data_IF_542110810471
#
_entry.id   IF_542110810471
#
_cell.length_a   1.000
_cell.length_b   1.000
_cell.length_c   1.000
_cell.angle_alpha   90.00
_cell.angle_beta   90.00
_cell.angle_gamma   90.00
#
_symmetry.space_group_name_H-M   'P 1'
#
loop_
_entity.id
_entity.type
_entity.pdbx_description
1 polymer ?
#
# COMPACT_ATOMS: atom_id res chain seq x y z
N UNK A 1 1.47 -56.23 46.25
CA UNK A 1 1.48 -55.89 47.23
C UNK A 1 0.94 -54.20 47.29
N UNK A 2 -0.39 -53.62 47.58
CA UNK A 2 -0.95 -52.33 47.04
C UNK A 2 -0.87 -51.40 48.64
N UNK A 3 -0.92 -50.34 48.54
CA UNK A 3 -1.25 -49.14 49.84
C UNK A 3 -0.74 -48.19 48.75
N UNK A 4 -1.61 -47.08 49.27
CA UNK A 4 -3.11 -46.32 50.06
C UNK A 4 -3.20 -45.14 49.39
N UNK A 5 -4.33 -44.67 49.01
CA UNK A 5 -5.10 -43.83 48.71
C UNK A 5 -5.33 -42.71 49.25
N UNK A 6 -5.05 -41.51 49.36
CA UNK A 6 -6.35 -40.33 50.39
C UNK A 6 -6.74 -39.18 49.62
N UNK A 7 -7.98 -39.47 49.07
CA UNK A 7 -8.69 -38.17 48.71
C UNK A 7 -8.91 -37.28 50.04
N UNK A 8 -8.55 -35.65 50.15
CA UNK A 8 -9.72 -34.57 50.63
C UNK A 8 -10.41 -33.72 49.50
N UNK A 9 -11.69 -33.55 49.89
CA UNK A 9 -12.99 -32.85 49.18
C UNK A 9 -13.25 -31.94 50.07
N UNK A 10 -14.17 -30.92 49.55
CA UNK A 10 -15.27 -29.93 50.11
C UNK A 10 -14.35 -28.63 51.08
N UNK A 11 -14.97 -27.83 51.00
CA UNK A 11 -16.40 -27.85 50.42
C UNK A 11 -16.96 -25.80 49.97
N UNK A 12 -17.58 -25.70 48.89
CA UNK A 12 -18.49 -24.32 48.55
C UNK A 12 -19.52 -23.82 49.41
N UNK A 13 -19.74 -22.54 49.79
CA UNK A 13 -21.27 -22.21 49.91
C UNK A 13 -21.08 -20.45 50.65
N UNK A 14 -21.25 -19.13 49.68
CA UNK A 14 -22.58 -19.09 49.80
C UNK A 14 -22.79 -17.83 50.75
N UNK A 15 -22.57 -16.32 50.41
CA UNK A 15 -22.84 -15.58 51.30
C UNK A 15 -23.29 -14.02 50.13
N UNK A 16 -24.45 -13.94 50.32
CA UNK A 16 -24.53 -12.42 49.67
C UNK A 16 -25.59 -11.73 50.62
N UNK A 17 -25.75 -10.63 50.26
CA UNK A 17 -26.80 -9.35 51.07
C UNK A 17 -25.53 -8.15 51.45
N UNK A 18 -25.95 -6.95 50.08
CA UNK A 18 -26.80 -5.96 49.78
C UNK A 18 -26.62 -4.76 50.88
N UNK A 19 -26.26 -3.55 50.69
CA UNK A 19 -27.27 -2.56 51.08
C UNK A 19 -26.53 -1.37 50.03
N UNK A 20 -27.62 -0.75 49.44
CA UNK A 20 -28.08 0.35 48.54
C UNK A 20 -27.45 1.31 49.56
N UNK A 21 -27.64 2.35 49.27
CA UNK A 21 -28.59 3.65 48.20
C UNK A 21 -27.51 4.82 48.12
N UNK A 22 -27.64 5.61 46.38
CA UNK A 22 -28.04 7.18 46.27
C UNK A 22 -27.86 7.24 45.11
N UNK A 23 -29.18 7.44 44.55
CA UNK A 23 -28.82 8.15 42.96
C UNK A 23 -29.13 10.08 42.99
N UNK A 24 -28.24 10.44 42.19
CA UNK A 24 -28.60 11.91 41.20
C UNK A 24 -28.41 11.44 40.30
N UNK A 25 -29.38 11.77 39.35
CA UNK A 25 -29.39 11.70 37.74
C UNK A 25 -29.15 13.07 37.24
N UNK A 26 -28.60 12.90 35.90
CA UNK A 26 -29.06 13.79 34.99
C UNK A 26 -27.86 13.53 33.38
N UNK A 27 -28.75 12.87 32.29
CA UNK A 27 -28.67 13.58 30.89
C UNK A 27 -27.58 12.85 30.23
N UNK A 28 -27.82 12.03 29.17
CA UNK A 28 -27.79 11.83 27.55
C UNK A 28 -26.24 11.92 27.07
N UNK A 29 -25.99 11.22 27.20
CA UNK A 29 -24.54 10.67 25.84
C UNK A 29 -24.05 9.12 25.94
N UNK A 30 -24.67 8.60 25.06
CA UNK A 30 -24.10 6.91 24.57
C UNK A 30 -22.55 7.93 24.14
N UNK A 31 -21.84 6.93 25.08
CA UNK A 31 -20.15 7.03 24.64
C UNK A 31 -20.47 5.61 24.26
N UNK A 32 -20.54 6.01 22.59
CA UNK A 32 -19.98 5.25 21.63
C UNK A 32 -18.31 5.10 22.07
N UNK A 33 -17.93 3.98 22.51
CA UNK A 33 -16.86 3.78 22.46
C UNK A 33 -16.30 3.72 20.54
N UNK A 34 -15.48 4.77 20.42
CA UNK A 34 -15.37 4.48 18.77
C UNK A 34 -14.24 3.63 19.33
N UNK A 35 -14.30 2.21 18.59
CA UNK A 35 -13.36 1.04 18.13
C UNK A 35 -12.54 2.47 17.81
N UNK A 36 -10.89 2.13 18.41
CA UNK A 36 -9.76 3.05 17.46
C UNK A 36 -9.71 2.70 16.07
N UNK A 37 -10.29 3.61 15.01
CA UNK A 37 -10.13 3.01 14.06
C UNK A 37 -8.30 2.53 13.81
N UNK A 38 -8.03 1.70 13.28
CA UNK A 38 -7.15 0.83 12.70
C UNK A 38 -6.35 2.05 11.89
N UNK A 39 -4.83 2.43 12.57
CA UNK A 39 -4.02 3.59 11.83
C UNK A 39 -4.30 3.46 10.61
N UNK A 40 -4.30 4.29 9.47
CA UNK A 40 -4.47 4.05 8.08
C UNK A 40 -3.04 3.56 7.59
N UNK A 41 -2.98 2.26 7.20
CA UNK A 41 -1.92 1.65 6.55
C UNK A 41 -0.53 2.55 5.37
N UNK A 42 -1.52 3.32 5.24
CA UNK A 42 -0.83 4.28 3.76
C UNK A 42 -0.74 5.61 4.15
N UNK A 43 0.24 6.36 3.68
CA UNK A 43 1.02 7.67 3.71
C UNK A 43 0.07 8.92 2.58
N UNK A 44 -0.44 9.70 3.00
CA UNK A 44 -0.48 10.56 1.59
C UNK A 44 -0.10 10.74 0.35
N UNK A 45 -0.89 10.96 -0.48
CA UNK A 45 0.15 10.94 -1.90
C UNK A 45 1.24 12.28 -1.60
N UNK A 46 1.10 12.90 -1.46
CA UNK A 46 1.88 14.49 -1.28
C UNK A 46 3.20 14.16 0.12
N UNK A 47 2.94 13.44 0.85
CA UNK A 47 4.38 12.41 1.49
C UNK A 47 4.82 11.68 0.73
N UNK A 48 4.58 10.94 -0.42
CA UNK A 48 5.55 10.51 -1.52
C UNK A 48 5.87 11.34 -2.23
N UNK A 49 5.28 12.33 -2.89
CA UNK A 49 5.66 12.88 -3.44
C UNK A 49 6.76 14.06 -3.13
N UNK A 50 6.67 14.31 -1.95
CA UNK A 50 7.66 15.17 -1.21
C UNK A 50 8.97 14.43 -0.85
N UNK A 51 8.76 13.07 -0.48
CA UNK A 51 9.67 12.07 -0.20
C UNK A 51 10.79 12.07 -1.76
N UNK A 52 10.14 11.76 -3.05
CA UNK A 52 10.15 11.14 -4.19
C UNK A 52 11.43 12.58 -4.32
N UNK A 53 10.45 13.99 -4.48
CA UNK A 53 11.72 15.53 -4.62
C UNK A 53 12.40 15.37 -4.27
N UNK A 54 12.81 15.44 -2.49
CA UNK A 54 13.54 15.81 -1.99
C UNK A 54 15.00 14.67 -2.14
N UNK A 55 14.03 13.37 -2.71
CA UNK A 55 15.62 12.56 -2.81
C UNK A 55 15.97 12.94 -4.82
N UNK A 56 15.45 13.88 -5.61
CA UNK A 56 15.94 14.26 -6.51
C UNK A 56 15.42 13.21 -7.81
N UNK A 57 14.16 12.43 -7.24
CA UNK A 57 13.69 11.53 -8.51
C UNK A 57 13.32 12.14 -9.92
N UNK A 58 12.69 13.47 -9.73
CA UNK A 58 12.56 14.11 -11.11
C UNK A 58 13.73 14.05 -12.03
N UNK A 59 14.62 14.44 -11.22
CA UNK A 59 15.94 14.30 -11.67
C UNK A 59 16.56 13.11 -12.46
N UNK A 60 16.04 11.81 -12.69
CA UNK A 60 16.33 10.44 -13.03
C UNK A 60 15.62 10.54 -14.13
N UNK A 61 16.75 11.10 -15.45
CA UNK A 61 16.36 10.90 -16.74
C UNK A 61 14.65 11.73 -17.70
N UNK A 62 14.68 13.09 -16.70
CA UNK A 62 13.65 13.50 -16.89
C UNK A 62 12.49 12.87 -16.52
N UNK A 63 12.06 11.91 -16.23
CA UNK A 63 10.59 11.18 -15.31
C UNK A 63 10.13 12.42 -14.66
N UNK A 64 8.63 12.90 -14.75
CA UNK A 64 8.23 13.80 -13.78
C UNK A 64 7.69 13.23 -12.36
N UNK A 65 7.58 13.61 -11.36
CA UNK A 65 7.63 13.55 -10.32
C UNK A 65 6.28 12.71 -10.21
N UNK A 66 4.99 12.99 -11.02
CA UNK A 66 3.95 12.51 -11.11
C UNK A 66 3.82 10.82 -11.01
N UNK A 67 4.76 10.97 -12.02
CA UNK A 67 4.84 9.12 -12.80
C UNK A 67 5.93 8.34 -11.54
N UNK A 68 6.81 8.81 -10.43
CA UNK A 68 7.50 8.51 -9.46
C UNK A 68 6.40 8.02 -8.51
N UNK A 69 5.62 9.26 -8.44
CA UNK A 69 4.20 9.06 -7.24
C UNK A 69 3.58 7.76 -7.96
N UNK A 70 3.21 7.67 -8.94
CA UNK A 70 2.41 6.80 -9.53
C UNK A 70 3.13 5.54 -9.34
N UNK A 71 4.34 5.32 -10.09
CA UNK A 71 5.12 3.85 -9.44
C UNK A 71 4.78 3.54 -7.82
N UNK A 72 5.34 4.50 -7.11
CA UNK A 72 4.94 4.11 -5.67
C UNK A 72 3.61 3.75 -5.11
N UNK A 73 2.68 4.07 -5.60
CA UNK A 73 1.20 3.58 -5.67
C UNK A 73 0.88 2.22 -6.35
N UNK A 74 1.37 2.18 -7.47
CA UNK A 74 1.63 0.96 -8.04
C UNK A 74 2.14 -0.09 -7.51
N UNK A 75 3.01 0.16 -6.72
CA UNK A 75 4.05 -1.39 -5.83
C UNK A 75 3.35 -0.92 -5.06
N UNK A 76 3.49 -0.17 -4.05
CA UNK A 76 3.12 -0.52 -2.78
C UNK A 76 1.34 -0.06 -2.15
N UNK A 77 0.67 0.50 -2.89
CA UNK A 77 -0.52 1.13 -2.87
C UNK A 77 -0.71 2.59 -2.00
N UNK A 78 0.48 3.02 -1.55
CA UNK A 78 0.95 4.35 -0.52
C UNK A 78 1.29 4.00 0.44
N UNK A 79 1.75 2.31 0.78
CA UNK A 79 1.81 1.59 2.55
C UNK A 79 3.55 1.70 2.71
N UNK A 80 4.02 2.33 3.70
CA UNK A 80 5.58 2.61 3.46
C UNK A 80 6.16 1.47 4.53
N UNK A 81 5.18 0.44 4.61
CA UNK A 81 5.14 -1.18 5.47
C UNK A 81 5.01 -2.13 4.75
N UNK A 82 4.86 -1.68 3.38
CA UNK A 82 4.95 -2.99 2.23
C UNK A 82 5.68 -3.60 2.04
N UNK A 83 5.85 -5.05 2.34
CA UNK A 83 6.76 -6.10 2.61
C UNK A 83 6.67 -7.13 1.81
N UNK A 84 7.44 -7.49 0.31
CA UNK A 84 7.07 -8.81 0.20
C UNK A 84 8.36 -9.76 0.66
N UNK A 85 7.44 -10.15 1.92
CA UNK A 85 7.96 -10.98 2.41
C UNK A 85 8.81 -12.47 2.05
N UNK A 86 8.04 -12.50 0.68
CA UNK A 86 8.57 -14.22 -0.13
C UNK A 86 9.21 -13.26 -1.38
N UNK A 87 10.39 -14.05 -1.50
CA UNK A 87 10.94 -13.49 -2.75
C UNK A 87 11.96 -12.86 -3.00
N UNK A 88 12.05 -11.26 -3.65
CA UNK A 88 12.62 -10.36 -3.68
C UNK A 88 13.46 -9.39 -2.49
N UNK A 89 12.40 -10.18 -1.03
CA UNK A 89 12.80 -8.79 -0.04
C UNK A 89 12.29 -7.50 -0.44
N UNK A 90 11.38 -7.19 -1.52
CA UNK A 90 11.27 -5.92 -1.46
C UNK A 90 10.25 -5.00 -0.25
N UNK A 91 10.45 -3.77 -0.36
CA UNK A 91 10.28 -3.08 0.58
C UNK A 91 10.10 -1.78 0.84
N UNK A 92 8.90 -1.16 1.13
CA UNK A 92 8.69 0.03 1.18
C UNK A 92 8.12 0.70 0.23
N UNK A 93 7.68 1.94 0.00
CA UNK A 93 6.68 2.52 -1.31
C UNK A 93 7.14 2.35 -2.61
N UNK A 94 8.44 2.31 -3.02
CA UNK A 94 9.14 1.94 -4.76
C UNK A 94 9.29 0.15 -4.16
N UNK A 95 8.85 -0.39 -3.45
CA UNK A 95 9.36 -1.86 -3.21
C UNK A 95 10.70 -2.03 -3.75
N UNK A 96 11.79 -1.78 -3.01
CA UNK A 96 13.22 -1.41 -2.82
C UNK A 96 13.58 -3.09 -2.86
N UNK A 97 14.24 -3.92 -4.45
CA UNK A 97 14.50 -5.45 -4.10
C UNK A 97 15.55 -5.26 -3.13
N UNK A 98 15.57 -5.99 -1.80
CA UNK A 98 16.99 -6.29 -1.04
C UNK A 98 17.87 -7.25 -1.60
N UNK A 99 17.40 -8.89 -2.48
CA UNK A 99 18.48 -8.91 -2.99
C UNK A 99 19.26 -8.65 -3.85
N UNK A 100 18.68 -7.89 -4.76
CA UNK A 100 19.78 -7.57 -5.49
C UNK A 100 20.71 -6.34 -4.91
N UNK A 101 19.87 -5.27 -3.93
CA UNK A 101 20.55 -3.82 -3.53
C UNK A 101 21.58 -4.09 -2.40
N UNK A 102 21.44 -5.20 -1.19
CA UNK A 102 21.36 -5.17 0.25
C UNK A 102 23.46 -4.59 0.35
N UNK A 103 23.71 -4.81 -0.80
CA UNK A 103 25.35 -4.56 -0.53
C UNK A 103 25.36 -2.96 -0.15
N UNK A 104 24.62 -1.96 -1.20
CA UNK A 104 24.77 -0.62 -0.74
C UNK A 104 23.46 -0.62 0.03
N UNK A 105 22.60 -0.90 -0.03
CA UNK A 105 21.48 -0.64 1.38
C UNK A 105 21.88 -0.61 2.44
N UNK A 106 22.47 -2.13 3.04
CA UNK A 106 22.96 -1.89 3.92
C UNK A 106 21.87 -2.08 5.45
N UNK A 107 21.92 -1.63 6.71
CA UNK A 107 20.76 -1.47 7.53
C UNK A 107 19.99 -0.50 7.71
N UNK A 108 19.68 0.31 6.29
CA UNK A 108 19.34 1.48 6.15
C UNK A 108 17.21 0.64 6.39
N UNK A 109 16.86 1.91 7.06
CA UNK A 109 14.92 1.46 7.72
C UNK A 109 14.66 1.78 6.00
N UNK A 110 14.13 1.03 5.25
CA UNK A 110 13.70 1.02 3.91
C UNK A 110 11.61 1.17 4.23
N UNK A 111 11.91 1.30 5.38
CA UNK A 111 9.94 1.95 5.51
C UNK A 111 9.89 3.26 6.24
N UNK A 112 11.42 4.07 6.25
CA UNK A 112 10.65 5.31 6.26
C UNK A 112 10.67 5.85 4.54
N UNK A 113 9.72 6.85 4.47
CA UNK A 113 9.58 7.18 2.92
C UNK A 113 10.71 8.00 2.09
N UNK A 114 11.77 8.41 3.56
CA UNK A 114 12.56 9.33 2.28
C UNK A 114 13.97 8.26 2.24
N UNK A 115 14.33 7.31 3.47
CA UNK A 115 15.28 6.50 3.00
C UNK A 115 14.97 5.74 1.76
N UNK A 116 13.54 5.55 1.57
CA UNK A 116 12.85 4.64 0.37
C UNK A 116 13.29 5.19 -0.75
N UNK A 117 13.01 6.51 -1.19
CA UNK A 117 12.85 7.56 -1.89
C UNK A 117 14.26 7.41 -2.39
N UNK A 118 14.89 7.38 -1.53
CA UNK A 118 16.87 7.53 -1.65
C UNK A 118 17.21 6.62 -2.11
N UNK A 119 17.05 5.64 -2.04
CA UNK A 119 17.22 4.17 -2.40
C UNK A 119 16.39 3.71 -4.32
N UNK A 120 15.37 4.33 -4.07
CA UNK A 120 14.69 4.68 -5.55
C UNK A 120 15.64 5.28 -6.54
N UNK A 121 15.76 6.25 -6.03
CA UNK A 121 16.84 7.12 -6.80
C UNK A 121 18.52 6.56 -7.05
N UNK A 122 18.89 5.88 -6.10
CA UNK A 122 20.09 4.99 -6.55
C UNK A 122 19.82 4.01 -7.03
N UNK A 123 18.58 3.15 -7.27
CA UNK A 123 18.39 2.40 -8.57
C UNK A 123 18.18 2.96 -9.84
N UNK A 124 17.78 3.99 -10.01
CA UNK A 124 16.76 4.59 -11.50
C UNK A 124 18.65 5.75 -11.91
N UNK A 125 19.67 5.86 -10.83
CA UNK A 125 20.73 6.43 -11.65
C UNK A 125 21.49 4.86 -12.71
N UNK A 126 21.56 3.36 -12.06
CA UNK A 126 21.98 2.54 -12.75
C UNK A 126 20.81 2.12 -13.71
N UNK A 127 19.44 2.11 -13.31
CA UNK A 127 18.73 1.12 -14.04
C UNK A 127 17.81 2.06 -14.99
N UNK A 128 17.31 3.14 -14.35
CA UNK A 128 16.17 3.85 -15.11
C UNK A 128 15.48 3.16 -14.36
N UNK A 129 14.05 4.09 -14.47
CA UNK A 129 12.80 3.92 -14.46
C UNK A 129 12.09 2.54 -14.83
N UNK A 130 12.63 1.90 -15.84
CA UNK A 130 12.57 0.39 -16.12
C UNK A 130 12.29 -0.73 -15.45
N UNK A 131 13.48 -0.83 -14.13
CA UNK A 131 13.31 -1.50 -13.29
C UNK A 131 12.39 -1.48 -12.46
N UNK A 132 11.15 -0.47 -12.32
CA UNK A 132 9.50 -0.87 -11.75
C UNK A 132 9.03 -1.92 -12.83
N UNK A 133 8.58 -3.20 -12.36
CA UNK A 133 7.49 -3.67 -13.58
C UNK A 133 6.28 -3.08 -13.65
N UNK A 134 5.35 -2.14 -12.23
CA UNK A 134 4.66 -1.16 -12.47
C UNK A 134 5.07 -0.27 -13.90
N UNK A 135 6.45 0.65 -13.72
CA UNK A 135 6.25 1.71 -14.49
C UNK A 135 6.01 0.89 -16.14
N UNK A 136 6.94 -0.19 -16.46
CA UNK A 136 6.93 -1.09 -17.72
C UNK A 136 5.78 -1.90 -17.98
N UNK A 137 4.80 -2.35 -17.26
CA UNK A 137 3.27 -2.89 -17.49
C UNK A 137 2.49 -2.15 -17.73
N UNK A 138 2.69 -0.86 -17.47
CA UNK A 138 1.77 0.31 -17.40
C UNK A 138 0.42 0.43 -16.11
N UNK A 139 1.03 -0.48 -15.05
CA UNK A 139 0.03 -0.33 -13.98
C UNK A 139 0.32 1.25 -13.33
N UNK A 140 1.11 2.03 -13.32
CA UNK A 140 1.35 2.99 -13.02
C UNK A 140 -0.21 4.47 -13.87
N UNK A 141 -0.66 3.68 -14.59
CA UNK A 141 -1.36 4.50 -15.41
C UNK A 141 -2.79 5.12 -14.43
N UNK A 142 -2.80 3.79 -13.79
CA UNK A 142 -4.04 3.99 -12.78
C UNK A 142 -4.09 5.25 -11.35
N UNK A 143 -2.89 5.22 -11.14
CA UNK A 143 -2.58 6.34 -10.19
C UNK A 143 -1.36 7.49 -10.87
N UNK A 144 -1.98 7.63 -11.77
CA UNK A 144 -1.19 9.46 -12.78
C UNK A 144 -1.79 10.36 -12.30
N UNK A 145 -2.99 10.29 -12.19
CA UNK A 145 -4.15 11.49 -11.69
C UNK A 145 -3.67 11.81 -9.99
N UNK A 146 -3.88 10.92 -9.27
CA UNK A 146 -3.41 10.94 -7.67
C UNK A 146 -1.80 11.65 -7.96
N UNK A 147 -0.68 11.63 -9.15
CA UNK A 147 0.63 11.78 -8.80
C UNK A 147 0.79 12.97 -9.58
N UNK A 148 -0.10 13.29 -10.74
CA UNK A 148 -0.41 14.77 -10.91
C UNK A 148 -1.18 15.74 -9.52
N UNK A 149 -2.18 15.24 -9.43
CA UNK A 149 -2.15 15.85 -7.81
C UNK A 149 -1.40 16.17 -6.67
N UNK A 150 -0.46 15.55 -6.33
CA UNK A 150 0.50 15.64 -5.31
C UNK A 150 1.39 16.18 -5.81
N UNK A 151 1.91 16.00 -7.39
CA UNK A 151 3.39 16.56 -7.39
C UNK A 151 2.84 18.19 -7.34
N UNK A 152 1.50 18.65 -7.76
CA UNK A 152 1.07 19.76 -7.88
C UNK A 152 1.36 20.80 -6.28
N UNK A 153 0.79 19.54 -5.30
CA UNK A 153 0.64 19.90 -4.01
C UNK A 153 1.92 20.59 -3.32
N UNK A 154 3.36 19.49 -3.67
CA UNK A 154 4.98 19.74 -3.46
C UNK A 154 5.07 21.11 -4.15
N UNK A 155 5.10 21.20 -5.71
CA UNK A 155 4.99 22.78 -6.70
C UNK A 155 4.29 23.83 -5.65
N UNK A 156 3.38 23.91 -4.76
CA UNK A 156 2.85 24.79 -4.59
C UNK A 156 2.99 25.41 -2.63
N UNK A 157 3.23 24.47 -2.39
CA UNK A 157 4.03 24.02 -1.07
C UNK A 157 5.82 24.80 -0.94
N UNK A 158 6.07 25.14 -1.93
CA UNK A 158 7.87 25.75 -2.66
C UNK A 158 7.03 27.51 -2.36
N UNK A 159 5.93 28.09 -2.53
CA UNK A 159 5.89 29.25 -2.62
C UNK A 159 4.81 29.73 -1.38
N UNK A 160 4.64 29.38 -0.33
CA UNK A 160 4.31 30.61 0.84
C UNK A 160 4.96 30.36 2.26
N UNK A 161 5.98 31.47 2.02
CA UNK A 161 6.49 31.58 3.12
C UNK A 161 6.74 33.34 2.60
N UNK A 162 5.72 33.84 3.41
CA UNK A 162 5.16 35.35 3.21
C UNK A 162 3.87 35.66 2.51
N UNK A 163 2.72 34.82 3.34
CA UNK A 163 1.57 35.70 3.45
C UNK A 163 1.03 35.92 4.28
N UNK A 164 0.72 37.52 5.41
CA UNK A 164 -0.14 37.56 6.48
C UNK A 164 -1.24 37.28 6.21
N UNK A 165 -2.02 36.61 7.04
CA UNK A 165 -3.47 36.22 6.93
C UNK A 165 -3.94 37.95 6.83
N UNK A 166 -4.90 38.10 5.86
CA UNK A 166 -6.09 39.15 6.00
C UNK A 166 -6.72 38.88 4.43
N UNK A 167 -7.73 38.03 4.73
CA UNK A 167 -8.81 37.95 4.14
C UNK A 167 -9.99 37.54 4.12
N UNK A 168 -11.24 37.72 4.68
CA UNK A 168 -12.74 37.13 4.34
C UNK A 168 -12.88 36.44 3.23
N UNK A 169 -13.18 35.50 3.65
CA UNK A 169 -13.99 34.04 2.77
C UNK A 169 -14.66 34.28 1.40
N UNK A 170 -14.25 33.48 0.29
CA UNK A 170 -14.77 33.79 -0.83
C UNK A 170 -14.77 32.17 -1.20
N UNK A 171 -16.37 32.01 -1.34
CA UNK A 171 -16.87 30.59 -1.70
C UNK A 171 -16.16 30.26 -2.93
N UNK A 172 -14.96 29.67 -3.04
CA UNK A 172 -14.38 28.74 -4.20
C UNK A 172 -15.35 27.86 -4.24
N UNK A 173 -15.98 27.52 -4.80
CA UNK A 173 -17.07 26.74 -5.42
C UNK A 173 -16.00 25.57 -5.92
N UNK A 174 -15.57 24.47 -5.76
CA UNK A 174 -14.47 23.32 -6.02
C UNK A 174 -15.28 22.91 -7.14
N UNK A 175 -15.52 23.41 -8.78
CA UNK A 175 -15.34 22.65 -9.61
C UNK A 175 -14.83 21.34 -9.64
N UNK A 176 -15.51 20.60 -8.66
CA UNK A 176 -15.50 19.23 -8.80
C UNK A 176 -15.69 18.59 -10.16
N UNK A 177 -15.24 19.10 -11.53
CA UNK A 177 -14.86 18.63 -12.47
C UNK A 177 -13.73 17.77 -12.75
N UNK A 178 -13.83 16.58 -11.98
CA UNK A 178 -12.97 15.07 -12.09
C UNK A 178 -13.59 15.12 -13.48
N UNK A 179 -12.76 15.06 -14.50
CA UNK A 179 -13.03 14.09 -15.31
C UNK A 179 -13.42 12.81 -14.91
N UNK A 180 -15.14 12.38 -15.07
CA UNK A 180 -14.93 11.22 -15.63
C UNK A 180 -14.40 10.72 -16.66
N UNK A 181 -12.79 10.90 -16.63
CA UNK A 181 -12.33 9.46 -17.58
C UNK A 181 -12.57 8.61 -17.25
N UNK A 182 -13.66 7.99 -17.72
CA UNK A 182 -14.12 6.25 -18.45
C UNK A 182 -12.72 5.96 -19.12
N UNK A 183 -11.56 5.95 -18.20
CA UNK A 183 -10.45 5.34 -18.90
C UNK A 183 -10.92 3.38 -19.19
N UNK A 184 -10.66 3.66 -20.87
CA UNK A 184 -11.74 2.32 -20.98
C UNK A 184 -10.26 0.81 -20.36
N UNK A 185 -11.02 0.41 -19.68
CA UNK A 185 -9.69 -1.01 -19.22
C UNK A 185 -8.59 -0.73 -19.88
N UNK A 186 -8.15 0.08 -19.16
CA UNK A 186 -6.63 -0.36 -20.25
C UNK A 186 -5.68 -1.58 -20.33
N UNK A 187 -6.29 -2.27 -21.19
CA UNK A 187 -6.30 -3.11 -22.23
C UNK A 187 -6.06 -2.54 -23.33
N UNK A 188 -5.59 -1.45 -24.07
CA UNK A 188 -5.20 -1.23 -25.51
C UNK A 188 -3.88 -0.69 -24.84
N UNK A 189 -2.84 -1.81 -25.76
CA UNK A 189 -1.79 -1.40 -25.42
C UNK A 189 -0.19 -2.80 -25.62
N UNK A 190 -0.78 -3.84 -24.79
CA UNK A 190 0.09 -4.92 -24.77
C UNK A 190 -0.31 -5.99 -24.73
N UNK A 191 -1.93 -6.89 -24.76
CA UNK A 191 -2.28 -8.02 -25.36
C UNK A 191 -2.76 -8.65 -24.08
N UNK A 192 -3.68 -9.17 -24.10
CA UNK A 192 -4.01 -10.62 -23.07
C UNK A 192 -4.63 -9.82 -22.12
N UNK A 193 -5.85 -9.94 -22.70
CA UNK A 193 -7.03 -9.33 -21.66
C UNK A 193 -7.83 -10.80 -20.86
N UNK A 194 -6.88 -10.97 -19.72
CA UNK A 194 -7.63 -11.83 -19.05
C UNK A 194 -8.69 -11.54 -17.74
N UNK A 195 -9.63 -12.26 -17.49
CA UNK A 195 -10.67 -11.53 -16.49
C UNK A 195 -9.31 -11.60 -15.38
N UNK A 196 -9.64 -10.55 -14.61
CA UNK A 196 -9.04 -10.22 -13.26
C UNK A 196 -9.57 -11.02 -12.27
N UNK A 197 -10.81 -11.42 -12.31
CA UNK A 197 -11.52 -12.26 -11.64
C UNK A 197 -10.84 -13.24 -11.64
N UNK A 198 -10.52 -14.06 -12.89
CA UNK A 198 -9.91 -15.73 -12.66
C UNK A 198 -8.49 -15.59 -12.52
N UNK A 199 -7.92 -14.79 -12.92
CA UNK A 199 -6.39 -14.50 -12.12
C UNK A 199 -6.35 -14.38 -10.64
N UNK A 200 -7.56 -13.40 -9.76
CA UNK A 200 -7.62 -13.38 -8.57
C UNK A 200 -7.89 -14.67 -7.99
N UNK A 201 -8.69 -15.10 -8.57
CA UNK A 201 -9.64 -16.71 -7.93
C UNK A 201 -8.61 -18.22 -8.47
N UNK A 202 -7.71 -18.01 -9.09
CA UNK A 202 -6.93 -19.36 -9.26
C UNK A 202 -6.03 -18.70 -8.09
N UNK A 203 -5.32 -17.23 -7.89
CA UNK A 203 -4.29 -16.83 -6.68
C UNK A 203 -5.10 -17.61 -5.34
N UNK A 204 -6.26 -17.25 -5.37
CA UNK A 204 -7.03 -17.55 -4.08
C UNK A 204 -6.68 -18.86 -3.61
N UNK A 205 -7.28 -19.80 -4.83
CA UNK A 205 -7.63 -21.42 -4.96
C UNK A 205 -5.93 -22.03 -4.14
N UNK A 206 -4.98 -21.22 -4.68
CA UNK A 206 -3.57 -21.61 -3.98
C UNK A 206 -3.10 -21.31 -3.43
N UNK A 207 -3.93 -20.36 -2.36
CA UNK A 207 -3.39 -20.26 -0.71
C UNK A 207 -3.12 -18.72 -0.88
N UNK A 208 -3.20 -17.89 -2.26
CA UNK A 208 -3.12 -16.18 -1.78
C UNK A 208 -3.68 -15.94 -0.77
N UNK A 209 -2.95 -15.00 -0.16
CA UNK A 209 -3.95 -13.85 0.39
C UNK A 209 -4.39 -12.33 -0.44
N UNK A 210 -5.98 -12.68 -0.91
CA UNK A 210 -5.82 -12.15 -2.39
C UNK A 210 -7.34 -11.72 -2.29
N UNK A 211 -7.85 -10.35 -2.19
CA UNK A 211 -9.45 -10.14 -2.39
C UNK A 211 -9.89 -10.65 -4.06
N UNK A 212 -10.99 -11.12 -4.35
CA UNK A 212 -11.57 -11.07 -5.64
C UNK A 212 -12.44 -9.73 -6.09
N UNK A 213 -11.56 -9.12 -6.67
CA UNK A 213 -12.71 -7.20 -6.72
C UNK A 213 -12.49 -7.30 -8.35
N UNK A 214 -11.76 -7.80 -9.23
CA UNK A 214 -11.86 -7.70 -10.43
C UNK A 214 -10.79 -6.72 -11.03
N UNK A 215 -10.11 -5.94 -9.94
CA UNK A 215 -9.37 -5.09 -9.94
C UNK A 215 -7.48 -5.22 -9.93
N UNK A 216 -6.68 -5.18 -10.97
CA UNK A 216 -5.77 -5.03 -11.37
C UNK A 216 -4.77 -3.99 -10.58
N UNK A 217 -4.65 -4.04 -9.06
CA UNK A 217 -4.23 -3.59 -8.44
C UNK A 217 -2.82 -3.96 -7.88
N UNK A 218 -1.96 -2.99 -6.70
CA UNK A 218 -1.24 -3.68 -6.03
C UNK A 218 -0.86 -4.59 -5.61
N UNK A 219 -1.79 -5.09 -4.54
CA UNK A 219 -2.03 -6.37 -4.37
C UNK A 219 -1.66 -7.37 -5.45
N UNK A 220 -2.96 -7.70 -6.38
CA UNK A 220 -3.13 -8.51 -7.35
C UNK A 220 -1.26 -8.57 -8.04
N UNK A 221 -0.43 -7.48 -8.56
CA UNK A 221 0.58 -7.15 -9.23
C UNK A 221 1.86 -8.31 -8.00
N UNK A 222 1.38 -8.00 -6.77
CA UNK A 222 2.43 -8.32 -5.97
C UNK A 222 2.16 -10.07 -5.82
N UNK A 223 1.27 -10.52 -6.16
CA UNK A 223 0.44 -12.04 -6.02
C UNK A 223 1.05 -12.63 -7.11
N UNK A 224 0.77 -12.04 -8.40
CA UNK A 224 1.27 -12.56 -9.74
C UNK A 224 2.87 -12.48 -9.28
N UNK A 225 3.91 -11.49 -8.92
CA UNK A 225 5.29 -11.89 -9.16
C UNK A 225 5.73 -12.78 -8.18
N UNK A 226 4.69 -12.85 -6.67
CA UNK A 226 4.97 -14.15 -6.06
C UNK A 226 4.97 -15.32 -6.52
N UNK A 227 3.76 -15.76 -7.02
CA UNK A 227 3.70 -16.99 -7.99
C UNK A 227 4.88 -17.36 -9.40
N UNK A 228 4.81 -16.01 -10.08
CA UNK A 228 5.97 -16.31 -11.19
C UNK A 228 7.47 -16.77 -10.36
N UNK A 229 7.72 -16.09 -9.61
CA UNK A 229 8.99 -16.36 -8.78
C UNK A 229 8.85 -18.16 -8.08
N UNK A 230 7.69 -17.99 -7.56
CA UNK A 230 7.66 -19.62 -6.89
C UNK A 230 7.34 -20.70 -7.96
N UNK A 231 7.35 -20.26 -9.28
CA UNK A 231 7.20 -21.00 -10.60
C UNK A 231 8.50 -21.09 -11.64
N UNK A 232 9.28 -20.42 -10.82
CA UNK A 232 10.54 -20.12 -12.04
C UNK A 232 10.12 -19.29 -13.21
N UNK A 233 9.20 -18.38 -13.19
CA UNK A 233 8.95 -17.34 -14.20
C UNK A 233 9.64 -16.26 -14.11
N UNK A 234 9.80 -15.74 -15.32
CA UNK A 234 9.81 -13.95 -15.14
C UNK A 234 8.84 -13.21 -14.21
N UNK A 235 9.97 -11.97 -13.30
CA UNK A 235 9.48 -11.89 -12.44
C UNK A 235 9.11 -10.62 -12.36
N UNK A 236 8.11 -10.24 -14.09
CA UNK A 236 7.66 -8.97 -14.28
C UNK A 236 5.86 -8.87 -14.15
N UNK A 237 5.78 -9.15 -13.03
CA UNK A 237 4.06 -9.02 -12.48
C UNK A 237 2.78 -9.15 -13.97
N UNK A 238 3.09 -9.48 -15.01
CA UNK A 238 2.73 -9.72 -15.84
C UNK A 238 1.89 -11.19 -16.44
N UNK A 239 0.76 -10.92 -16.65
CA UNK A 239 0.17 -12.44 -16.45
C UNK A 239 0.48 -13.09 -17.89
N UNK A 240 1.37 -13.11 -18.70
CA UNK A 240 1.50 -13.75 -20.23
C UNK A 240 1.30 -15.47 -19.82
N UNK A 241 1.48 -15.49 -21.40
CA UNK A 241 1.04 -17.06 -21.79
C UNK A 241 1.69 -18.36 -20.69
N UNK A 242 2.90 -18.08 -20.26
CA UNK A 242 3.76 -18.98 -19.50
C UNK A 242 3.58 -18.90 -18.25
N UNK A 243 2.84 -18.27 -17.60
CA UNK A 243 2.15 -17.54 -16.33
C UNK A 243 0.65 -18.19 -15.99
N UNK A 244 -0.09 -18.03 -17.60
CA UNK A 244 -1.81 -18.33 -17.96
C UNK A 244 -1.16 -20.45 -17.53
N UNK A 245 -0.42 -20.52 -18.12
CA UNK A 245 -0.25 -21.91 -18.18
C UNK A 245 0.05 -22.81 -16.99
N UNK A 246 1.15 -21.90 -15.83
CA UNK A 246 1.47 -22.24 -14.84
C UNK A 246 0.03 -22.05 -13.91
N UNK A 247 -0.82 -21.10 -14.14
CA UNK A 247 -2.04 -20.79 -13.05
C UNK A 247 -3.00 -21.90 -13.54
N UNK A 248 -2.84 -22.58 -14.88
CA UNK A 248 -3.95 -23.01 -15.68
C UNK A 248 -5.37 -22.64 -15.82
N UNK A 249 -4.88 -21.22 -16.69
CA UNK A 249 -6.32 -20.52 -17.05
C UNK A 249 -5.67 -20.19 -18.35
#
# INVERSE_FOLDING_TARGET
>A
MAKGKHRKRSTRTRGAVVAAVGVIGAGAGMFATASPARAATTVPDVTIASAAANAGLPGCRGVPLATWVAVALAESGGNPYAHATYGEDSRGLWQINMRAHAGWVGNRNLYDPAVNAWAAKKVCEGQGITAWSAYTNGLHYRYLARGQAAAAAVSRGVRFTNISYSSLAAPVRAAVVAPAARYPSLAVGLGFRLDVHQIQKRLASLGYPISVDGKFGYQTNHMVKDFQLKHGLVVDGIVGPQTRAKLGI
#
